data_IF_411559235500
#
_entry.id   IF_411559235500
#
_cell.length_a   1.000
_cell.length_b   1.000
_cell.length_c   1.000
_cell.angle_alpha   90.00
_cell.angle_beta   90.00
_cell.angle_gamma   90.00
#
_symmetry.space_group_name_H-M   'P 1'
#
loop_
_entity.id
_entity.type
_entity.pdbx_description
1 polymer ?
#
# COMPACT_ATOMS: atom_id res chain seq x y z
N UNK A 1 43.11 12.27 -31.76
CA UNK A 1 42.94 11.11 -32.25
C UNK A 1 42.96 10.43 -30.46
N UNK A 2 41.85 9.41 -29.97
CA UNK A 2 41.61 8.91 -28.65
C UNK A 2 42.27 7.08 -29.01
N UNK A 3 42.88 7.04 -28.04
CA UNK A 3 43.15 5.47 -27.51
C UNK A 3 41.90 4.95 -26.81
N UNK A 4 41.33 4.10 -26.80
CA UNK A 4 40.75 2.92 -26.39
C UNK A 4 40.52 2.54 -24.64
N UNK A 5 39.87 2.07 -24.35
CA UNK A 5 39.60 1.08 -23.09
C UNK A 5 40.22 -0.22 -23.18
N UNK A 6 40.43 -0.75 -22.13
CA UNK A 6 39.45 -2.06 -22.29
C UNK A 6 38.72 -2.21 -20.27
N UNK A 7 38.41 -3.00 -20.32
CA UNK A 7 37.47 -3.63 -19.76
C UNK A 7 38.23 -4.56 -18.06
N UNK A 8 37.77 -4.44 -17.19
CA UNK A 8 37.84 -5.42 -16.21
C UNK A 8 37.15 -5.28 -15.24
N UNK A 9 36.14 -5.79 -14.30
CA UNK A 9 35.56 -6.29 -13.00
C UNK A 9 36.26 -6.63 -12.18
N UNK A 10 35.98 -5.74 -10.92
CA UNK A 10 36.06 -6.66 -9.36
C UNK A 10 35.63 -6.12 -8.10
N UNK A 11 34.10 -6.19 -7.87
CA UNK A 11 33.84 -7.18 -6.76
C UNK A 11 34.39 -6.72 -5.20
N UNK A 12 33.82 -6.02 -4.42
CA UNK A 12 33.59 -5.91 -3.36
C UNK A 12 32.49 -5.70 -2.59
N UNK A 13 31.53 -5.84 -2.23
CA UNK A 13 30.45 -6.04 -1.03
C UNK A 13 31.28 -6.04 0.46
N UNK A 14 30.62 -5.52 1.48
CA UNK A 14 30.54 -5.79 2.50
C UNK A 14 29.67 -4.81 3.47
N UNK A 15 28.16 -5.55 3.41
CA UNK A 15 27.30 -5.20 3.85
C UNK A 15 27.04 -6.30 4.77
N UNK A 16 26.66 -6.56 6.00
CA UNK A 16 27.13 -7.06 7.43
C UNK A 16 25.35 -7.58 7.18
N UNK A 17 25.48 -9.04 7.37
CA UNK A 17 24.03 -9.66 7.28
C UNK A 17 24.15 -10.33 8.42
N UNK A 18 23.84 -9.79 9.59
CA UNK A 18 22.94 -10.01 11.00
C UNK A 18 22.17 -11.59 10.67
N UNK A 19 22.35 -12.57 11.33
CA UNK A 19 22.08 -13.65 11.06
C UNK A 19 21.10 -14.25 12.30
N UNK A 20 19.46 -13.96 11.76
CA UNK A 20 18.94 -14.45 12.71
C UNK A 20 18.76 -16.40 12.77
N UNK A 21 19.20 -16.45 13.95
CA UNK A 21 19.02 -18.19 13.82
C UNK A 21 17.70 -18.54 14.49
N UNK A 22 16.84 -19.59 13.44
CA UNK A 22 16.16 -20.58 13.67
C UNK A 22 16.35 -21.48 14.41
N UNK A 23 15.74 -21.71 15.76
CA UNK A 23 15.96 -23.03 16.40
C UNK A 23 15.04 -23.73 15.78
N UNK A 24 15.90 -24.84 14.83
CA UNK A 24 14.61 -26.13 15.11
C UNK A 24 15.24 -27.39 15.42
N UNK A 25 15.35 -27.99 16.40
CA UNK A 25 15.98 -29.07 16.52
C UNK A 25 15.10 -30.37 16.94
N UNK A 26 14.76 -30.89 16.39
CA UNK A 26 13.14 -32.48 16.83
C UNK A 26 14.54 -33.73 17.20
N UNK A 27 14.94 -34.17 18.33
CA UNK A 27 14.38 -35.74 18.38
C UNK A 27 15.27 -36.52 19.24
N UNK A 28 14.17 -37.60 20.06
CA UNK A 28 14.72 -38.84 20.15
C UNK A 28 15.60 -38.67 22.34
N UNK A 29 14.46 -39.17 22.61
CA UNK A 29 14.56 -40.20 23.31
C UNK A 29 15.87 -40.74 24.18
N UNK A 30 14.89 -41.51 26.12
CA UNK A 30 16.07 -41.67 26.81
C UNK A 30 15.68 -41.94 28.16
N UNK A 31 15.31 -43.00 28.76
CA UNK A 31 15.17 -42.99 30.27
C UNK A 31 15.19 -42.01 31.62
N UNK A 32 14.93 -42.09 32.71
CA UNK A 32 14.29 -42.00 33.81
C UNK A 32 15.95 -42.05 34.32
N UNK A 33 16.34 -41.45 35.40
CA UNK A 33 17.24 -41.51 36.64
C UNK A 33 17.97 -40.55 36.89
N UNK A 34 17.45 -39.54 38.08
CA UNK A 34 17.71 -38.25 38.63
C UNK A 34 19.65 -37.64 38.71
N UNK A 35 19.46 -36.41 38.98
CA UNK A 35 20.03 -35.91 39.70
C UNK A 35 20.38 -34.20 39.13
N UNK A 36 20.30 -33.85 39.80
CA UNK A 36 20.66 -31.83 40.35
C UNK A 36 20.06 -31.36 39.14
N UNK A 37 19.52 -30.58 39.54
CA UNK A 37 18.58 -28.74 39.06
C UNK A 37 20.01 -28.25 38.68
N UNK A 38 20.41 -27.82 38.06
CA UNK A 38 21.37 -26.71 36.94
C UNK A 38 21.25 -25.78 37.13
N UNK A 39 21.47 -24.48 37.83
CA UNK A 39 21.64 -23.34 38.46
C UNK A 39 20.96 -22.28 37.16
N UNK A 40 20.56 -21.48 37.40
CA UNK A 40 20.33 -19.99 36.67
C UNK A 40 20.90 -20.41 35.31
N UNK A 41 19.86 -20.28 34.19
CA UNK A 41 19.46 -19.62 33.28
C UNK A 41 18.74 -18.76 33.44
N UNK A 42 19.20 -17.50 33.51
CA UNK A 42 18.79 -16.45 33.69
C UNK A 42 17.78 -15.68 32.35
N UNK A 43 16.61 -16.06 32.08
CA UNK A 43 15.60 -15.70 31.08
C UNK A 43 16.00 -14.00 30.98
N UNK A 44 17.06 -13.32 30.23
CA UNK A 44 16.78 -11.89 29.60
C UNK A 44 15.98 -12.10 28.82
N UNK A 45 14.13 -12.06 29.48
CA UNK A 45 13.23 -11.16 28.83
C UNK A 45 13.45 -9.82 28.73
N UNK A 46 13.79 -9.67 27.43
CA UNK A 46 14.43 -8.17 27.12
C UNK A 46 12.82 -6.96 27.94
N UNK A 47 13.31 -6.73 29.02
CA UNK A 47 12.28 -5.71 29.45
C UNK A 47 12.73 -4.82 28.62
N UNK A 48 11.58 -4.41 27.83
CA UNK A 48 11.75 -3.40 26.31
C UNK A 48 11.00 -1.93 28.11
N UNK A 49 12.16 -1.90 28.17
CA UNK A 49 11.94 -0.41 29.37
C UNK A 49 11.27 0.82 28.26
N UNK A 50 9.93 1.22 28.30
CA UNK A 50 9.21 1.89 27.59
C UNK A 50 9.44 2.96 28.53
N UNK A 51 10.63 3.52 28.22
CA UNK A 51 10.57 4.70 28.97
C UNK A 51 9.48 6.19 28.21
N UNK A 52 8.79 6.21 29.76
CA UNK A 52 7.65 7.12 29.47
C UNK A 52 8.34 8.71 29.33
N UNK A 53 7.23 9.18 28.85
CA UNK A 53 7.67 10.84 28.73
C UNK A 53 8.60 11.42 27.99
N UNK A 54 8.65 11.37 26.44
CA UNK A 54 8.44 12.61 25.53
C UNK A 54 7.32 12.61 25.43
N UNK A 55 6.50 13.23 25.59
CA UNK A 55 5.32 13.79 24.80
C UNK A 55 5.23 13.97 23.44
N UNK A 56 4.91 12.98 22.38
CA UNK A 56 5.01 13.12 20.98
C UNK A 56 3.92 14.09 20.89
N UNK A 57 4.59 15.78 20.39
CA UNK A 57 3.96 16.49 20.00
C UNK A 57 3.28 16.06 18.46
N UNK A 58 1.90 15.65 19.09
CA UNK A 58 0.57 15.18 18.07
C UNK A 58 1.07 15.39 16.78
N UNK A 59 2.35 14.83 15.88
CA UNK A 59 2.10 15.52 14.61
C UNK A 59 1.24 16.16 14.28
N UNK A 60 1.71 17.59 14.65
CA UNK A 60 0.16 18.84 14.59
C UNK A 60 0.44 19.40 12.79
N UNK A 61 -0.48 19.07 11.86
CA UNK A 61 -0.50 18.94 10.31
C UNK A 61 -0.69 20.70 10.87
N UNK A 62 0.39 22.01 9.93
CA UNK A 62 0.35 23.35 9.84
C UNK A 62 -1.07 23.60 9.81
N UNK A 63 -1.43 24.62 10.56
CA UNK A 63 -3.08 24.88 10.02
C UNK A 63 -3.30 25.09 9.27
N UNK A 64 -4.56 25.21 9.38
CA UNK A 64 -5.15 25.48 7.90
C UNK A 64 -5.02 26.79 7.38
N UNK A 65 -4.75 27.41 6.36
CA UNK A 65 -4.75 28.90 6.23
C UNK A 65 -5.95 29.48 5.82
N UNK A 66 -6.14 30.47 6.37
CA UNK A 66 -7.34 31.22 6.16
C UNK A 66 -7.50 32.05 5.26
N UNK A 67 -8.93 32.11 4.77
CA UNK A 67 -9.14 32.72 3.29
C UNK A 67 -9.13 34.05 3.72
N UNK A 68 -8.43 35.07 2.88
CA UNK A 68 -8.54 36.51 2.90
C UNK A 68 -9.64 36.80 3.56
N UNK A 69 -9.11 38.48 3.76
CA UNK A 69 -10.85 39.30 3.63
C UNK A 69 -11.64 39.43 2.17
N UNK A 70 -12.74 39.84 2.56
CA UNK A 70 -13.76 39.63 1.09
C UNK A 70 -13.33 41.29 0.45
N UNK A 71 -12.35 42.25 1.48
CA UNK A 71 -11.67 43.43 0.51
C UNK A 71 -11.14 43.13 -0.73
N UNK A 72 -10.43 42.15 -0.45
CA UNK A 72 -8.94 41.93 -1.35
C UNK A 72 -9.17 41.03 -2.64
N UNK A 73 -10.57 40.80 -2.70
CA UNK A 73 -11.24 39.85 -3.55
C UNK A 73 -12.18 40.29 -4.99
N UNK A 74 -12.10 39.61 -5.96
CA UNK A 74 -12.59 40.52 -6.69
C UNK A 74 -13.93 38.73 -7.38
N UNK A 75 -14.53 39.02 -7.04
CA UNK A 75 -15.21 38.14 -7.51
C UNK A 75 -16.11 38.00 -8.74
N UNK A 76 -16.17 36.90 -9.65
CA UNK A 76 -16.76 36.71 -11.02
C UNK A 76 -17.58 35.31 -11.25
N UNK A 77 -18.71 35.77 -11.70
CA UNK A 77 -19.77 34.27 -11.98
C UNK A 77 -19.39 33.94 -13.25
N UNK A 78 -18.83 33.15 -14.01
CA UNK A 78 -19.04 32.25 -15.01
C UNK A 78 -19.58 31.00 -15.29
N UNK A 79 -20.36 31.20 -16.94
CA UNK A 79 -20.71 29.78 -16.94
C UNK A 79 -19.90 28.56 -17.40
N UNK A 80 -20.55 27.36 -16.49
CA UNK A 80 -19.46 26.61 -16.91
C UNK A 80 -19.03 25.55 -17.79
N UNK A 81 -17.68 25.20 -17.89
CA UNK A 81 -16.97 25.09 -19.56
C UNK A 81 -17.32 23.25 -19.20
N UNK A 82 -17.21 22.56 -20.72
CA UNK A 82 -16.64 21.80 -20.69
C UNK A 82 -18.65 21.18 -21.52
N UNK A 83 -18.35 19.67 -21.95
CA UNK A 83 -19.85 18.84 -22.48
C UNK A 83 -20.35 18.46 -20.96
N UNK A 84 -21.22 19.34 -20.88
CA UNK A 84 -21.91 19.76 -19.82
C UNK A 84 -23.55 19.56 -20.29
N UNK A 85 -24.61 18.90 -19.28
CA UNK A 85 -26.09 18.89 -19.70
C UNK A 85 -26.72 20.46 -19.71
N UNK A 86 -28.45 20.77 -19.80
CA UNK A 86 -28.87 21.91 -19.77
C UNK A 86 -27.91 23.15 -18.42
N UNK A 87 -27.99 22.42 -17.36
CA UNK A 87 -27.69 23.44 -15.71
C UNK A 87 -26.54 23.74 -16.45
N UNK A 88 -25.32 22.97 -16.79
CA UNK A 88 -23.70 23.88 -16.76
C UNK A 88 -23.97 25.09 -18.22
N UNK A 89 -24.98 25.21 -18.79
CA UNK A 89 -25.11 25.91 -19.99
C UNK A 89 -25.99 27.71 -20.14
N UNK A 90 -26.63 27.00 -19.20
CA UNK A 90 -27.42 27.65 -18.61
C UNK A 90 -27.18 28.30 -17.33
N UNK A 91 -26.87 28.07 -16.24
CA UNK A 91 -26.27 28.93 -14.90
C UNK A 91 -25.37 29.24 -14.61
N UNK A 92 -25.14 30.42 -14.11
CA UNK A 92 -23.58 30.73 -14.33
C UNK A 92 -23.52 30.49 -12.71
N UNK A 93 -22.74 29.02 -12.97
CA UNK A 93 -22.50 28.65 -11.30
C UNK A 93 -21.29 28.40 -11.05
N UNK A 94 -20.13 28.43 -11.87
CA UNK A 94 -18.93 28.59 -11.98
C UNK A 94 -18.41 30.21 -11.82
N UNK A 95 -17.75 30.11 -10.35
CA UNK A 95 -16.84 31.26 -9.61
C UNK A 95 -15.09 31.21 -9.58
N UNK A 96 -15.07 32.69 -10.65
CA UNK A 96 -13.81 32.99 -10.57
C UNK A 96 -13.14 33.89 -9.69
N UNK A 97 -12.14 33.29 -8.81
CA UNK A 97 -11.77 34.52 -7.80
C UNK A 97 -10.38 35.01 -8.03
N UNK A 98 -9.88 36.45 -8.06
CA UNK A 98 -8.99 37.34 -8.21
C UNK A 98 -8.49 37.79 -6.74
N UNK A 99 -7.36 37.22 -6.58
CA UNK A 99 -6.83 38.37 -5.86
C UNK A 99 -6.09 39.49 -5.78
N UNK A 100 -6.52 40.90 -5.65
CA UNK A 100 -6.02 41.88 -6.19
C UNK A 100 -4.52 42.20 -6.40
N UNK A 101 -4.33 42.09 -4.74
CA UNK A 101 -2.90 42.72 -4.46
C UNK A 101 -1.59 41.67 -5.08
N UNK A 102 -2.19 40.25 -5.26
CA UNK A 102 -0.89 39.18 -5.76
C UNK A 102 -1.37 38.25 -7.25
N UNK A 103 -2.44 39.13 -7.58
CA UNK A 103 -2.87 38.91 -9.36
C UNK A 103 -2.91 37.54 -9.22
N UNK A 104 -3.48 36.78 -8.38
CA UNK A 104 -3.81 35.23 -8.41
C UNK A 104 -4.87 35.10 -8.70
N UNK A 105 -5.23 34.08 -9.26
CA UNK A 105 -6.44 34.16 -10.01
C UNK A 105 -6.95 32.17 -9.72
N UNK A 106 -7.96 32.13 -9.44
CA UNK A 106 -8.41 30.64 -9.02
C UNK A 106 -9.93 30.58 -9.63
N UNK A 107 -10.24 29.59 -10.54
CA UNK A 107 -11.54 28.87 -10.97
C UNK A 107 -11.89 27.77 -10.37
N UNK A 108 -13.24 27.64 -9.73
CA UNK A 108 -14.34 26.36 -9.31
C UNK A 108 -15.31 26.22 -10.15
N UNK A 109 -15.25 24.94 -10.29
CA UNK A 109 -16.73 24.42 -10.81
C UNK A 109 -16.71 22.79 -10.23
N UNK A 110 -16.32 22.64 -8.90
CA UNK A 110 -16.83 21.40 -8.34
C UNK A 110 -18.15 21.14 -8.11
N UNK A 111 -19.13 21.84 -8.00
CA UNK A 111 -20.69 21.69 -7.85
C UNK A 111 -21.43 22.40 -8.64
N UNK A 112 -23.07 21.83 -8.53
CA UNK A 112 -24.32 22.38 -8.99
C UNK A 112 -24.27 23.75 -8.61
N UNK A 113 -23.83 24.22 -7.45
CA UNK A 113 -24.33 25.12 -6.93
C UNK A 113 -23.19 26.25 -5.88
N UNK A 114 -23.57 27.58 -6.38
CA UNK A 114 -22.46 28.57 -6.66
C UNK A 114 -22.18 29.25 -5.76
N UNK A 115 -22.84 29.00 -4.41
CA UNK A 115 -22.36 29.30 -3.04
C UNK A 115 -21.64 28.17 -1.94
N UNK A 116 -21.50 26.96 -3.01
CA UNK A 116 -20.27 26.17 -2.32
C UNK A 116 -19.38 26.30 -3.42
N UNK A 117 -19.50 26.29 -4.36
CA UNK A 117 -18.19 27.03 -5.48
C UNK A 117 -17.51 27.87 -5.10
N UNK A 118 -17.92 29.11 -4.55
CA UNK A 118 -17.63 30.65 -3.46
C UNK A 118 -16.64 30.07 -2.45
N UNK A 119 -17.11 29.24 -1.54
CA UNK A 119 -16.67 28.24 0.04
C UNK A 119 -15.12 27.37 -0.81
N UNK A 120 -15.05 26.29 -1.54
CA UNK A 120 -14.21 25.97 -2.49
C UNK A 120 -13.55 26.88 -2.91
N UNK A 121 -13.82 27.91 -3.73
CA UNK A 121 -12.54 28.92 -4.32
C UNK A 121 -12.10 29.62 -3.40
N UNK A 122 -12.38 29.90 -2.35
CA UNK A 122 -11.37 30.47 -1.58
C UNK A 122 -10.99 29.97 -0.40
N UNK A 123 -11.00 28.79 -0.25
CA UNK A 123 -10.01 27.78 0.01
C UNK A 123 -9.17 27.78 -0.94
N UNK A 124 -9.25 26.86 -2.07
CA UNK A 124 -8.29 27.01 -3.36
C UNK A 124 -7.29 28.20 -3.24
N UNK A 125 -8.13 29.52 -2.81
CA UNK A 125 -7.25 30.73 -3.29
C UNK A 125 -6.48 30.91 -1.78
N UNK A 126 -6.50 30.63 -0.81
CA UNK A 126 -6.02 30.79 0.90
C UNK A 126 -4.63 29.18 0.95
N UNK A 127 -4.64 28.35 0.24
CA UNK A 127 -3.84 26.91 -0.33
C UNK A 127 -2.84 27.85 -1.09
N UNK A 128 -2.98 28.82 -1.86
CA UNK A 128 -2.05 29.32 -3.43
C UNK A 128 -1.55 30.25 -2.75
N UNK A 129 -2.36 30.83 -1.88
CA UNK A 129 -1.59 32.00 -1.38
C UNK A 129 -0.65 31.45 0.13
N UNK A 130 -0.83 30.35 0.86
CA UNK A 130 0.04 29.57 1.77
C UNK A 130 1.50 29.46 1.17
N UNK A 131 1.01 28.18 -0.24
CA UNK A 131 2.19 28.33 -1.12
C UNK A 131 3.20 29.05 -1.48
N UNK A 132 2.28 29.85 -1.99
CA UNK A 132 3.79 31.90 -2.50
C UNK A 132 4.13 31.92 -1.08
N UNK A 133 3.64 31.99 -0.23
CA UNK A 133 4.13 32.69 1.39
C UNK A 133 5.65 31.97 1.82
N UNK A 134 4.84 30.64 2.01
CA UNK A 134 5.75 29.48 2.84
C UNK A 134 6.38 28.26 1.71
N UNK A 135 5.91 28.01 0.27
CA UNK A 135 7.01 27.27 -0.25
C UNK A 135 7.02 25.98 0.59
N UNK A 136 8.07 25.20 0.35
CA UNK A 136 8.27 24.24 0.53
C UNK A 136 7.56 23.67 2.19
N UNK A 137 7.36 24.75 3.15
CA UNK A 137 6.39 24.66 4.32
C UNK A 137 5.27 24.97 4.12
N UNK A 138 4.82 24.93 3.39
CA UNK A 138 3.34 25.55 2.93
C UNK A 138 2.64 23.69 3.34
N UNK A 139 1.36 24.18 3.83
CA UNK A 139 0.66 23.00 4.36
C UNK A 139 0.40 21.89 3.38
N UNK A 140 0.05 22.55 1.76
CA UNK A 140 -0.12 21.49 0.71
C UNK A 140 0.88 20.68 1.05
N UNK A 141 2.81 21.26 0.49
CA UNK A 141 4.05 20.21 0.44
C UNK A 141 4.02 19.60 1.48
N UNK A 142 3.92 19.89 2.92
CA UNK A 142 4.02 18.92 3.86
C UNK A 142 3.06 17.83 3.74
N UNK A 143 1.61 17.96 3.70
CA UNK A 143 0.99 17.16 3.27
C UNK A 143 1.00 16.30 2.69
N UNK A 144 1.32 16.48 1.08
CA UNK A 144 1.93 16.05 0.08
C UNK A 144 3.06 15.07 0.62
N UNK A 145 3.76 15.70 1.36
CA UNK A 145 4.83 14.62 2.16
C UNK A 145 5.03 13.41 2.79
N UNK A 146 3.66 13.61 3.29
CA UNK A 146 3.11 12.68 4.57
C UNK A 146 2.36 11.55 3.36
N UNK A 147 1.61 12.09 2.58
CA UNK A 147 0.82 11.03 1.84
C UNK A 147 1.62 10.45 0.53
N UNK A 148 3.05 10.90 0.40
CA UNK A 148 4.05 10.18 -0.19
C UNK A 148 4.81 9.42 0.45
N UNK A 149 5.08 9.12 1.52
CA UNK A 149 5.55 8.53 2.88
C UNK A 149 4.46 7.34 3.37
N UNK A 150 3.71 7.81 3.05
CA UNK A 150 2.52 6.26 3.34
C UNK A 150 2.04 5.29 2.13
N UNK A 151 2.42 6.43 1.06
CA UNK A 151 2.37 5.17 -0.23
C UNK A 151 3.00 4.43 -0.57
N UNK A 152 4.27 5.25 -0.01
CA UNK A 152 5.82 4.58 -0.13
C UNK A 152 5.81 2.75 0.55
N UNK A 153 5.45 3.23 1.84
CA UNK A 153 5.10 2.22 2.74
C UNK A 153 4.25 1.24 2.16
N UNK A 154 3.21 1.39 2.09
CA UNK A 154 2.07 0.91 1.60
C UNK A 154 2.79 -0.17 0.28
N UNK A 155 3.27 0.66 -0.90
CA UNK A 155 3.65 -0.27 -1.77
C UNK A 155 4.89 -1.19 -1.39
N UNK A 156 5.64 -0.79 -0.33
CA UNK A 156 6.53 -1.67 0.07
C UNK A 156 6.07 -2.83 0.88
N UNK A 157 5.05 -3.03 1.66
CA UNK A 157 4.41 -4.00 2.28
C UNK A 157 3.78 -5.03 1.27
N UNK A 158 3.03 -4.09 0.20
CA UNK A 158 2.38 -5.13 -0.75
C UNK A 158 3.54 -5.92 -1.45
N UNK A 159 4.66 -5.17 -2.24
CA UNK A 159 5.77 -5.74 -2.69
C UNK A 159 6.39 -7.46 -1.58
N UNK A 160 6.31 -7.03 -0.44
CA UNK A 160 6.85 -8.00 0.20
C UNK A 160 6.02 -9.20 0.54
N UNK A 161 4.15 -8.82 0.54
CA UNK A 161 3.30 -9.45 0.78
C UNK A 161 3.37 -10.37 -0.76
N UNK A 162 3.56 -10.07 -1.45
CA UNK A 162 3.48 -10.74 -3.15
C UNK A 162 4.42 -12.04 -3.38
N UNK A 163 5.87 -10.64 -3.06
CA UNK A 163 6.96 -11.83 -3.14
C UNK A 163 6.78 -12.72 -1.86
N UNK A 164 6.46 -13.07 -0.85
CA UNK A 164 6.22 -14.34 0.11
C UNK A 164 5.49 -15.11 -0.98
N UNK A 165 4.12 -14.45 -1.16
CA UNK A 165 2.98 -15.63 -1.54
C UNK A 165 3.84 -16.12 -2.70
N UNK A 166 4.47 -15.96 -4.05
CA UNK A 166 5.31 -16.40 -4.46
C UNK A 166 6.50 -17.42 -4.29
N UNK A 167 7.26 -16.78 -3.67
CA UNK A 167 8.39 -18.07 -2.62
C UNK A 167 7.60 -19.10 -1.80
N UNK A 168 6.36 -18.82 -1.00
CA UNK A 168 5.34 -19.97 -0.44
C UNK A 168 4.97 -20.76 -1.54
N UNK A 169 4.54 -20.41 -2.76
CA UNK A 169 4.21 -21.26 -3.97
C UNK A 169 5.21 -22.19 -4.50
N UNK A 170 6.43 -21.25 -4.93
CA UNK A 170 7.50 -22.11 -5.11
C UNK A 170 7.42 -23.87 -4.47
N UNK A 171 7.81 -22.98 -3.05
CA UNK A 171 8.22 -24.23 -1.98
C UNK A 171 7.21 -25.33 -2.42
N UNK A 172 5.39 -25.27 -2.46
CA UNK A 172 4.30 -25.74 -2.57
C UNK A 172 4.38 -26.54 -3.59
N UNK A 173 4.76 -25.92 -4.53
CA UNK A 173 4.77 -27.18 -6.31
C UNK A 173 6.24 -27.64 -6.41
N UNK A 174 7.47 -27.07 -5.50
CA UNK A 174 8.71 -27.94 -5.14
C UNK A 174 8.12 -29.57 -4.34
N UNK A 175 7.58 -29.00 -3.19
CA UNK A 175 6.88 -30.29 -2.63
C UNK A 175 6.04 -31.04 -3.02
N UNK A 176 4.94 -30.71 -3.98
CA UNK A 176 4.23 -31.67 -4.99
C UNK A 176 4.80 -32.45 -5.63
N UNK A 177 6.02 -32.14 -6.12
CA UNK A 177 6.77 -33.28 -7.07
C UNK A 177 7.55 -33.92 -6.47
N UNK A 178 7.74 -34.18 -5.39
CA UNK A 178 8.54 -34.97 -4.76
C UNK A 178 7.94 -36.28 -4.39
N UNK A 179 6.30 -37.02 -4.50
CA UNK A 179 5.91 -38.15 -3.71
C UNK A 179 4.61 -38.27 -5.15
N UNK A 180 5.09 -39.24 -5.88
CA UNK A 180 4.52 -39.82 -7.02
C UNK A 180 5.20 -40.81 -7.08
N UNK A 181 5.56 -41.92 -6.16
CA UNK A 181 5.45 -43.61 -6.35
C UNK A 181 4.25 -43.98 -7.36
N UNK A 182 4.25 -44.51 -8.22
CA UNK A 182 3.51 -45.66 -8.74
C UNK A 182 3.36 -46.52 -7.55
N UNK A 183 2.27 -46.90 -7.02
CA UNK A 183 1.99 -48.10 -6.70
C UNK A 183 0.58 -48.66 -7.25
N UNK A 184 1.52 -49.95 -8.56
CA UNK A 184 0.73 -50.66 -9.78
C UNK A 184 0.08 -51.37 -8.34
N UNK A 185 -1.22 -51.45 -8.17
CA UNK A 185 -1.55 -53.08 -8.02
C UNK A 185 -2.63 -53.08 -8.33
N UNK A 186 -2.73 -53.90 -9.64
CA UNK A 186 -3.66 -53.96 -10.37
C UNK A 186 -4.56 -55.32 -9.65
N UNK A 187 -5.55 -55.11 -9.12
CA UNK A 187 -6.36 -55.88 -8.76
C UNK A 187 -7.60 -56.45 -9.68
N UNK A 188 -7.76 -57.63 -10.58
CA UNK A 188 -8.58 -57.41 -11.50
C UNK A 188 -9.61 -57.81 -10.52
N UNK A 189 -11.29 -57.57 -10.80
CA UNK A 189 -12.10 -57.98 -10.65
C UNK A 189 -12.23 -59.18 -11.37
N UNK A 190 -12.62 -60.33 -10.97
CA UNK A 190 -13.16 -61.69 -11.41
C UNK A 190 -14.28 -61.55 -12.79
N UNK A 191 -14.56 -61.91 -13.74
CA UNK A 191 -15.39 -61.76 -14.91
C UNK A 191 -16.47 -63.02 -14.58
N UNK A 192 -17.70 -62.90 -13.53
CA UNK A 192 -18.81 -63.12 -13.67
C UNK A 192 -19.57 -63.09 -15.13
N UNK A 193 -19.06 -63.53 -16.09
CA UNK A 193 -20.58 -63.83 -17.28
C UNK A 193 -21.72 -64.70 -16.57
N UNK A 194 -22.66 -64.13 -16.27
CA UNK A 194 -24.16 -65.01 -16.40
C UNK A 194 -24.84 -63.76 -17.16
N UNK A 195 -24.74 -64.41 -18.51
CA UNK A 195 -25.81 -64.69 -19.94
C UNK A 195 -27.49 -64.49 -19.07
N UNK A 196 -27.96 -63.68 -19.38
CA UNK A 196 -29.73 -63.99 -20.35
C UNK A 196 -30.28 -62.64 -20.13
N UNK A 197 -30.81 -62.44 -21.38
CA UNK A 197 -31.72 -61.41 -21.94
C UNK A 197 -32.95 -61.98 -21.23
N UNK A 198 -34.27 -61.22 -21.51
CA UNK A 198 -34.57 -60.91 -22.46
C UNK A 198 -36.25 -59.74 -22.31
N UNK A 199 -35.98 -58.96 -23.61
CA UNK A 199 -36.88 -58.39 -24.23
C UNK A 199 -37.92 -57.69 -23.55
N UNK A 200 -38.69 -56.52 -24.59
CA UNK A 200 -39.29 -55.72 -24.06
C UNK A 200 -39.43 -54.81 -23.75
N UNK A 201 -39.85 -52.73 -23.90
CA UNK A 201 -40.48 -53.02 -25.58
C UNK A 201 -40.31 -51.59 -26.14
N UNK A 202 -41.26 -51.62 -26.87
CA UNK A 202 -40.80 -50.52 -28.07
C UNK A 202 -42.14 -49.85 -28.69
N UNK A 203 -42.14 -48.56 -28.60
CA UNK A 203 -42.98 -48.09 -29.52
C UNK A 203 -43.87 -47.21 -28.05
N UNK A 204 -44.80 -45.57 -29.03
CA UNK A 204 -44.56 -44.70 -29.80
C UNK A 204 -43.86 -43.48 -29.08
#
# INVERSE_FOLDING_TARGET
MPPALPLTRLLASVFSTARNASSSVFMRGGSWGGRSFPAARAALVARFSASPAAALKKHEMPPRPKPPPDSDIEESYLKGSGPGGQKINKTSSAVQLKHIPTGIVVKSQATRSRSQNRKIARELLAQKLDDLQNGDQSRSAIVGEVKRKKAASAAKKSKRKYRKLEEDKAETEETDSGDAEPEAEAVEPPIEERTNAPSMDVKP
#
